data_IF_923841256226
#
_entry.id   IF_923841256226
#
_cell.length_a   1.000
_cell.length_b   1.000
_cell.length_c   1.000
_cell.angle_alpha   90.00
_cell.angle_beta   90.00
_cell.angle_gamma   90.00
#
_symmetry.space_group_name_H-M   'P 1'
#
loop_
_entity.id
_entity.type
_entity.pdbx_description
1 polymer ?
#
# COMPACT_ATOMS: atom_id res chain seq x y z
N UNK A 1 11.42 -9.92 1.07
CA UNK A 1 11.26 -8.79 1.04
C UNK A 1 11.26 -7.49 -0.51
N UNK A 2 10.37 -6.83 -0.47
CA UNK A 2 10.38 -5.97 -1.77
C UNK A 2 9.97 -4.75 -1.32
N UNK A 3 11.14 -3.69 -1.70
CA UNK A 3 10.68 -2.56 -1.40
C UNK A 3 10.37 -1.55 -3.17
N UNK A 4 9.29 -1.11 -2.55
CA UNK A 4 8.55 -0.63 -4.13
C UNK A 4 8.74 0.87 -3.78
N UNK A 5 9.57 2.31 -4.59
CA UNK A 5 9.14 3.31 -4.05
C UNK A 5 8.17 4.28 -3.99
N UNK A 6 7.55 4.78 -3.07
CA UNK A 6 6.39 5.38 -3.84
C UNK A 6 7.01 6.86 -4.06
N UNK A 7 6.66 6.89 -5.48
CA UNK A 7 6.62 7.94 -6.72
C UNK A 7 5.22 8.25 -7.48
N UNK A 8 4.01 8.90 -6.36
CA UNK A 8 3.23 9.77 -7.30
C UNK A 8 3.69 10.32 -8.12
N UNK A 9 2.30 10.66 -9.20
CA UNK A 9 2.44 11.35 -10.29
C UNK A 9 1.38 12.18 -10.14
N UNK A 10 1.57 13.23 -10.02
CA UNK A 10 0.24 14.24 -10.17
C UNK A 10 -0.87 14.55 -11.40
N UNK A 11 0.17 13.90 -12.71
CA UNK A 11 -0.73 13.71 -13.62
C UNK A 11 -1.40 12.28 -14.56
N UNK A 12 -1.20 11.44 -13.35
CA UNK A 12 -1.98 10.44 -13.76
C UNK A 12 -3.16 10.06 -12.46
N UNK A 13 -3.71 8.76 -13.00
CA UNK A 13 -5.09 8.71 -12.11
C UNK A 13 -5.30 7.24 -12.38
N UNK A 14 -5.21 6.31 -11.12
CA UNK A 14 -4.61 6.97 -9.86
C UNK A 14 -2.87 7.80 -9.74
N UNK A 15 -2.39 8.31 -8.96
CA UNK A 15 -1.24 9.27 -8.70
C UNK A 15 -0.33 8.09 -8.87
N UNK A 16 -0.66 6.42 -8.08
CA UNK A 16 0.53 5.78 -8.28
C UNK A 16 -0.30 4.57 -7.94
N UNK A 17 0.62 3.24 -8.57
CA UNK A 17 -0.19 2.18 -9.18
C UNK A 17 1.34 1.12 -9.38
N UNK A 18 0.61 -0.01 -8.44
CA UNK A 18 2.23 -1.05 -8.95
C UNK A 18 1.43 -2.20 -8.37
N UNK A 19 1.94 -3.20 -9.00
CA UNK A 19 2.15 -4.37 -8.53
C UNK A 19 2.03 -5.06 -7.05
N UNK A 20 1.46 -6.13 -6.22
CA UNK A 20 1.40 -6.21 -5.28
C UNK A 20 1.63 -7.98 -5.02
N UNK A 21 2.82 -8.68 -4.62
CA UNK A 21 2.19 -10.32 -4.27
C UNK A 21 2.26 -10.31 -2.50
N UNK A 22 1.13 -10.88 -2.26
CA UNK A 22 0.36 -11.14 -0.72
C UNK A 22 -0.10 -12.27 -0.84
N UNK A 23 0.36 -13.14 0.12
CA UNK A 23 0.04 -13.95 0.90
C UNK A 23 0.02 -15.43 -0.95
N UNK A 24 0.91 -15.06 -1.62
CA UNK A 24 1.47 -15.46 -3.28
C UNK A 24 0.33 -15.56 -4.23
N UNK A 25 -0.65 -14.83 -3.58
CA UNK A 25 -1.69 -13.93 -4.53
C UNK A 25 -1.19 -12.50 -5.13
N UNK A 26 -1.59 -12.87 -6.74
CA UNK A 26 -1.49 -10.97 -7.09
C UNK A 26 -2.24 -10.37 -6.87
N UNK A 27 -2.37 -8.85 -6.20
CA UNK A 27 -3.47 -7.51 -6.18
C UNK A 27 -2.70 -6.38 -6.82
N UNK A 28 -3.69 -5.37 -7.09
CA UNK A 28 -2.75 -3.95 -7.34
C UNK A 28 -2.99 -2.86 -6.48
N UNK A 29 -1.61 -2.24 -5.83
CA UNK A 29 -2.09 -1.48 -4.97
C UNK A 29 -2.26 0.05 -5.46
N UNK A 30 -2.90 0.66 -5.15
CA UNK A 30 -3.81 1.95 -5.81
C UNK A 30 -3.30 2.73 -4.82
N UNK A 31 -2.71 4.10 -4.83
CA UNK A 31 -2.61 5.28 -3.96
C UNK A 31 -3.22 6.43 -4.61
N UNK A 32 -4.36 7.17 -3.93
CA UNK A 32 -4.75 7.94 -3.98
C UNK A 32 -5.22 9.26 -2.81
N UNK A 33 -5.22 10.17 -2.70
CA UNK A 33 -5.44 10.93 -2.15
C UNK A 33 -6.89 11.47 -1.26
N UNK A 34 -7.30 11.35 -0.44
CA UNK A 34 -8.60 11.10 0.11
C UNK A 34 -8.56 12.95 0.40
N UNK A 35 -9.58 13.15 -0.02
CA UNK A 35 -10.52 14.82 0.48
C UNK A 35 -10.88 14.96 1.29
N UNK A 36 -11.46 14.15 2.33
CA UNK A 36 -12.24 14.27 3.40
C UNK A 36 -11.24 14.04 4.79
N UNK A 37 -10.29 13.04 4.66
CA UNK A 37 -9.45 12.33 5.79
C UNK A 37 -8.22 13.31 5.39
N UNK A 38 -7.81 13.97 4.85
CA UNK A 38 -6.72 14.91 4.03
C UNK A 38 -5.41 14.14 4.22
N UNK A 39 -5.33 13.00 3.38
CA UNK A 39 -4.42 11.90 3.87
C UNK A 39 -4.38 11.15 2.40
N UNK A 40 -3.21 10.52 2.10
CA UNK A 40 -3.00 9.30 1.55
C UNK A 40 -3.61 7.75 1.46
N UNK A 41 -4.63 7.43 1.30
CA UNK A 41 -5.20 6.30 1.29
C UNK A 41 -4.15 5.11 0.16
N UNK A 42 -4.83 3.81 0.81
CA UNK A 42 -3.92 2.93 -0.30
C UNK A 42 -5.32 1.69 -0.88
N UNK A 43 -5.41 1.40 -1.87
CA UNK A 43 -6.61 0.46 -1.89
C UNK A 43 -5.69 -0.73 -2.56
N UNK A 44 -6.40 -1.95 -2.23
CA UNK A 44 -5.55 -3.03 -2.54
C UNK A 44 -6.81 -3.71 -3.44
N UNK A 45 -6.62 -4.15 -5.04
CA UNK A 45 -7.88 -4.50 -5.87
C UNK A 45 -6.96 -6.08 -5.71
N UNK A 46 -8.20 -6.83 -5.94
CA UNK A 46 -7.97 -8.24 -6.60
C UNK A 46 -7.32 -8.34 -8.40
N UNK A 47 -7.43 -10.00 -8.54
CA UNK A 47 -6.98 -9.60 -10.02
C UNK A 47 -8.58 -9.66 -11.29
N UNK A 48 -9.35 -9.53 -10.44
CA UNK A 48 -10.43 -8.94 -11.06
C UNK A 48 -11.04 -7.37 -10.89
N UNK A 49 -9.96 -6.46 -10.51
CA UNK A 49 -10.12 -5.03 -10.37
C UNK A 49 -10.88 -4.70 -9.24
N UNK A 50 -11.78 -5.67 -8.99
CA UNK A 50 -12.61 -5.56 -7.24
C UNK A 50 -11.88 -5.33 -6.39
N UNK A 51 -12.13 -3.94 -5.43
CA UNK A 51 -11.42 -3.49 -3.95
C UNK A 51 -11.80 -4.85 -3.17
N UNK A 52 -10.43 -5.15 -2.84
CA UNK A 52 -10.12 -6.45 -1.78
C UNK A 52 -10.40 -5.73 -0.39
N UNK A 53 -9.42 -4.37 -0.08
CA UNK A 53 -9.00 -3.78 1.03
C UNK A 53 -8.79 -2.33 0.73
N UNK A 54 -9.15 -1.28 1.21
CA UNK A 54 -9.07 0.17 1.55
C UNK A 54 -8.37 0.47 3.05
N UNK A 55 -7.27 2.03 3.05
CA UNK A 55 -7.38 2.34 4.58
C UNK A 55 -6.35 3.51 4.15
N UNK A 56 -5.79 4.13 5.14
CA UNK A 56 -5.07 5.26 5.40
C UNK A 56 -4.16 5.17 5.31
N UNK A 57 -3.19 5.46 4.96
CA UNK A 57 -1.80 4.82 4.34
C UNK A 57 -1.23 5.90 5.92
N UNK A 58 -0.09 5.21 6.47
CA UNK A 58 -0.18 5.44 7.49
C UNK A 58 1.80 5.26 8.23
N UNK A 59 2.45 6.02 7.85
CA UNK A 59 3.84 6.16 7.67
C UNK A 59 4.66 4.85 9.12
N UNK A 60 5.09 3.79 8.72
CA UNK A 60 5.79 3.22 10.12
C UNK A 60 7.45 3.84 10.18
N UNK A 61 7.58 4.86 11.20
CA UNK A 61 8.50 5.35 11.74
C UNK A 61 10.19 4.31 12.37
N UNK A 62 11.46 5.11 12.27
CA UNK A 62 12.29 3.65 12.16
C UNK A 62 11.78 3.04 13.53
N UNK A 63 12.33 1.31 13.35
CA UNK A 63 12.32 1.17 14.45
C UNK A 63 10.48 0.66 15.38
N UNK A 64 9.46 0.76 14.43
CA UNK A 64 8.43 0.61 14.90
C UNK A 64 7.15 0.16 13.74
N UNK A 65 6.95 -0.95 13.86
CA UNK A 65 6.18 -1.17 12.35
C UNK A 65 4.45 -0.73 12.31
N UNK A 66 4.42 -0.31 11.37
CA UNK A 66 2.61 0.06 11.00
C UNK A 66 2.08 -0.85 10.03
N UNK A 67 1.41 -2.37 10.44
CA UNK A 67 0.91 -2.71 9.06
C UNK A 67 -0.31 -2.19 8.55
N UNK A 68 -0.17 -1.95 7.23
CA UNK A 68 -1.10 -0.97 6.49
C UNK A 68 -2.24 -1.99 6.31
N UNK A 69 -2.58 -3.07 6.33
CA UNK A 69 -3.85 -4.07 6.10
C UNK A 69 -3.78 -5.53 6.98
N UNK A 70 -3.42 -4.91 8.45
CA UNK A 70 -3.25 -5.83 9.49
C UNK A 70 -4.83 -6.84 9.47
N UNK A 71 -4.28 -8.33 9.74
CA UNK A 71 -5.14 -9.27 9.65
C UNK A 71 -5.77 -9.16 8.31
N UNK A 72 -5.48 -8.97 7.69
CA UNK A 72 -6.17 -9.30 6.08
C UNK A 72 -5.66 -10.45 4.99
N UNK A 73 -3.97 -10.06 5.47
CA UNK A 73 -3.23 -11.47 5.25
C UNK A 73 -2.72 -12.24 6.27
N UNK A 74 -2.06 -13.30 5.98
CA UNK A 74 -2.02 -14.34 7.01
C UNK A 74 -0.27 -14.63 6.96
N UNK A 75 0.13 -14.81 5.69
CA UNK A 75 1.69 -14.35 5.88
C UNK A 75 2.19 -13.37 5.55
N UNK A 76 2.26 -12.43 4.38
CA UNK A 76 3.09 -11.91 4.15
C UNK A 76 2.65 -9.86 5.05
N UNK A 77 3.02 -9.06 5.10
CA UNK A 77 2.88 -8.00 5.90
C UNK A 77 3.05 -6.70 4.76
N UNK A 78 2.45 -5.50 4.79
CA UNK A 78 2.82 -4.72 4.06
C UNK A 78 2.63 -3.04 5.19
N UNK A 79 3.91 -2.37 4.60
CA UNK A 79 3.80 -1.55 5.36
C UNK A 79 3.99 0.03 4.35
N UNK A 80 4.33 1.10 5.16
CA UNK A 80 4.87 2.16 4.22
C UNK A 80 6.01 2.96 5.27
N UNK A 81 7.15 2.76 4.72
CA UNK A 81 8.26 3.30 5.55
C UNK A 81 8.29 4.59 5.37
N UNK A 82 7.79 5.58 6.58
CA UNK A 82 8.05 6.95 7.06
C UNK A 82 9.42 7.96 6.33
N UNK A 83 10.31 7.09 6.40
CA UNK A 83 12.07 7.42 6.71
C UNK A 83 12.14 7.00 4.97
N UNK A 84 11.93 6.10 4.34
CA UNK A 84 12.43 6.06 2.70
C UNK A 84 11.20 6.55 1.82
N UNK A 85 10.09 6.52 2.40
CA UNK A 85 8.97 6.65 1.28
C UNK A 85 8.62 5.57 0.29
N UNK A 86 9.15 4.39 0.92
CA UNK A 86 9.27 3.21 -0.01
C UNK A 86 8.02 2.03 0.73
N UNK A 87 7.04 1.56 -0.07
CA UNK A 87 6.26 0.18 0.71
C UNK A 87 7.45 -0.98 0.50
N UNK A 88 6.68 -1.60 2.01
CA UNK A 88 8.17 -2.86 2.01
C UNK A 88 6.45 -3.86 2.39
N UNK A 89 6.90 -4.67 1.32
CA UNK A 89 6.54 -6.22 1.50
C UNK A 89 6.99 -7.30 1.80
N UNK A 90 6.92 -7.96 2.88
CA UNK A 90 7.17 -9.22 3.30
C UNK A 90 6.18 -10.23 2.94
N UNK A 91 6.46 -11.75 2.38
CA UNK A 91 5.86 -12.51 1.91
C UNK A 91 5.74 -13.60 3.29
#
# INVERSE_FOLDING_TARGET
MTLIPFTPNNLSSPPFSTQLTLDGGSFVGNVTWNIAGQRWYLSILDSSGTMFWSGAMVGSPLGFDIFLAPGVFSSSTILFRADTGNFEIVP
#
